data_IF_876572875963
#
_entry.id   IF_876572875963
#
_cell.length_a   1.000
_cell.length_b   1.000
_cell.length_c   1.000
_cell.angle_alpha   90.00
_cell.angle_beta   90.00
_cell.angle_gamma   90.00
#
_symmetry.space_group_name_H-M   'P 1'
#
loop_
_entity.id
_entity.type
_entity.pdbx_description
1 polymer ?
#
# COMPACT_ATOMS: atom_id res chain seq x y z
N UNK A 1 -22.36 18.01 45.45
CA UNK A 1 -23.27 17.53 44.89
C UNK A 1 -23.15 18.20 42.98
N UNK A 2 -21.78 18.26 42.13
CA UNK A 2 -22.04 18.48 40.53
C UNK A 2 -21.03 18.80 40.02
N UNK A 3 -20.26 18.32 39.21
CA UNK A 3 -19.34 18.20 38.36
C UNK A 3 -19.15 17.26 37.73
N UNK A 4 -19.80 16.37 36.42
CA UNK A 4 -19.72 14.93 35.79
C UNK A 4 -20.52 15.48 34.51
N UNK A 5 -20.61 16.34 33.74
CA UNK A 5 -21.53 16.69 32.61
C UNK A 5 -20.64 17.65 31.15
N UNK A 6 -19.67 17.33 31.15
CA UNK A 6 -19.05 18.39 30.54
C UNK A 6 -17.71 17.53 29.07
N UNK A 7 -17.52 15.54 29.73
CA UNK A 7 -16.69 15.18 29.08
C UNK A 7 -16.94 14.39 27.43
N UNK A 8 -18.35 14.56 27.62
CA UNK A 8 -18.73 13.89 26.26
C UNK A 8 -18.50 14.92 25.13
N UNK A 9 -18.41 15.67 25.38
CA UNK A 9 -18.44 17.06 23.84
C UNK A 9 -17.33 17.31 23.28
N UNK A 10 -16.19 17.17 24.09
CA UNK A 10 -14.69 17.71 24.05
C UNK A 10 -13.90 16.52 23.18
N UNK A 11 -14.53 15.21 23.09
CA UNK A 11 -13.66 14.62 22.12
C UNK A 11 -14.40 14.13 20.89
N UNK A 12 -16.19 15.05 20.85
CA UNK A 12 -16.43 14.74 18.87
C UNK A 12 -15.66 15.49 18.64
N UNK A 13 -15.53 16.89 18.95
CA UNK A 13 -14.35 17.97 18.14
C UNK A 13 -12.91 17.57 17.79
N UNK A 14 -12.07 16.81 19.01
CA UNK A 14 -10.97 16.75 18.36
C UNK A 14 -11.03 15.62 17.30
N UNK A 15 -12.04 14.15 17.47
CA UNK A 15 -12.11 13.22 16.26
C UNK A 15 -12.08 14.22 14.99
N UNK A 16 -13.29 15.07 14.73
CA UNK A 16 -13.39 16.05 13.38
C UNK A 16 -12.48 16.42 12.86
N UNK A 17 -11.48 17.43 14.01
CA UNK A 17 -10.72 18.13 13.78
C UNK A 17 -9.27 17.40 13.39
N UNK A 18 -9.23 16.19 13.61
CA UNK A 18 -8.14 14.99 12.98
C UNK A 18 -8.63 14.26 12.01
N UNK A 19 -9.79 14.09 11.63
CA UNK A 19 -10.80 13.36 10.25
C UNK A 19 -10.57 14.83 8.51
N UNK A 20 -10.60 16.29 9.32
CA UNK A 20 -10.40 17.22 8.33
C UNK A 20 -8.80 17.22 8.30
N UNK A 21 -8.11 17.39 9.21
CA UNK A 21 -6.46 17.17 8.64
C UNK A 21 -6.46 16.52 8.23
N UNK A 22 -6.78 14.99 7.60
CA UNK A 22 -6.38 13.87 7.20
C UNK A 22 -6.70 14.09 5.71
N UNK A 23 -8.30 14.46 5.75
CA UNK A 23 -8.75 14.29 4.55
C UNK A 23 -8.09 15.80 3.70
N UNK A 24 -7.86 17.16 4.33
CA UNK A 24 -6.97 17.77 4.12
C UNK A 24 -5.41 17.74 3.40
N UNK A 25 -4.85 16.79 4.06
CA UNK A 25 -3.51 16.03 3.61
C UNK A 25 -4.15 15.34 2.37
N UNK A 26 -4.79 14.35 2.21
CA UNK A 26 -5.12 13.39 0.96
C UNK A 26 -5.16 14.22 -0.05
N UNK A 27 -6.19 15.35 0.44
CA UNK A 27 -6.38 16.54 -1.29
C UNK A 27 -5.12 16.84 -1.60
N UNK A 28 -4.00 17.69 -0.39
CA UNK A 28 -2.88 18.43 -0.68
C UNK A 28 -2.05 17.08 -1.66
N UNK A 29 -2.28 15.78 -1.35
CA UNK A 29 -1.88 14.49 -2.36
C UNK A 29 -2.59 14.89 -3.70
N UNK A 30 -3.78 14.63 -3.68
CA UNK A 30 -4.21 14.55 -4.91
C UNK A 30 -4.03 16.04 -5.69
N UNK A 31 -3.40 17.05 -4.68
CA UNK A 31 -3.40 18.66 -5.85
C UNK A 31 -2.23 18.39 -6.38
N UNK A 32 -1.00 17.54 -5.57
CA UNK A 32 0.33 17.21 -6.55
C UNK A 32 0.64 16.58 -7.71
N UNK A 33 -0.68 16.18 -7.89
CA UNK A 33 -1.00 14.92 -9.36
C UNK A 33 -1.00 16.29 -10.69
N UNK A 34 -1.23 17.09 -10.47
CA UNK A 34 -1.12 18.49 -11.34
C UNK A 34 0.12 19.14 -11.60
N UNK A 35 0.92 19.06 -10.61
CA UNK A 35 2.65 18.93 -10.78
C UNK A 35 3.22 18.88 -11.76
N UNK A 36 4.29 19.48 -12.48
CA UNK A 36 5.22 18.67 -13.52
C UNK A 36 5.59 17.11 -12.39
N UNK A 37 5.80 16.11 -13.38
CA UNK A 37 6.47 15.45 -13.03
C UNK A 37 7.69 15.39 -12.62
N UNK A 38 8.29 14.95 -11.81
CA UNK A 38 9.93 15.09 -10.49
C UNK A 38 10.83 14.12 -11.08
N UNK A 39 11.33 14.52 -12.55
CA UNK A 39 12.55 13.04 -12.82
C UNK A 39 13.60 12.96 -12.00
N UNK A 40 14.06 11.92 -11.53
CA UNK A 40 15.35 11.41 -10.94
C UNK A 40 16.08 10.14 -11.72
N UNK A 41 17.56 10.55 -11.58
CA UNK A 41 18.06 9.65 -12.49
C UNK A 41 17.95 8.38 -12.56
N UNK A 42 17.45 7.48 -11.50
CA UNK A 42 16.17 6.55 -11.30
C UNK A 42 15.48 6.39 -12.02
N UNK A 43 14.49 7.79 -11.89
CA UNK A 43 12.79 7.27 -12.28
C UNK A 43 13.19 7.47 -14.05
N UNK A 44 14.19 7.98 -14.68
CA UNK A 44 14.31 8.26 -15.59
C UNK A 44 14.79 6.80 -16.87
N UNK A 45 15.52 6.03 -16.14
CA UNK A 45 16.15 4.78 -16.01
C UNK A 45 14.98 3.58 -15.94
N UNK A 46 13.94 3.87 -15.13
CA UNK A 46 12.49 2.91 -15.15
C UNK A 46 11.86 3.43 -16.15
N UNK A 47 11.65 4.74 -17.02
CA UNK A 47 10.93 4.86 -17.54
C UNK A 47 11.80 4.80 -19.51
N UNK A 48 12.86 4.82 -19.54
CA UNK A 48 13.96 3.81 -20.55
C UNK A 48 12.94 2.66 -20.79
N UNK A 49 13.78 1.77 -19.85
CA UNK A 49 13.12 0.40 -19.63
C UNK A 49 11.56 0.27 -20.17
N UNK A 50 10.52 1.20 -19.42
CA UNK A 50 9.14 0.95 -20.03
C UNK A 50 9.16 1.37 -21.26
N UNK A 51 9.76 2.35 -22.10
CA UNK A 51 9.67 2.43 -23.66
C UNK A 51 9.92 1.48 -24.04
N UNK A 52 11.11 0.93 -23.78
CA UNK A 52 11.78 -0.19 -24.70
C UNK A 52 10.76 -1.74 -24.20
N UNK A 53 10.27 -1.60 -23.20
CA UNK A 53 9.22 -2.81 -23.59
C UNK A 53 7.47 -2.43 -24.25
N UNK A 54 7.53 -1.38 -24.47
CA UNK A 54 6.37 -1.00 -25.49
C UNK A 54 7.01 -1.09 -26.78
N UNK A 55 8.45 -0.91 -26.92
CA UNK A 55 8.49 -0.57 -28.61
C UNK A 55 8.96 -2.15 -28.83
N UNK A 56 9.15 -2.90 -28.13
CA UNK A 56 9.68 -4.28 -27.60
C UNK A 56 11.30 -4.47 -28.91
N UNK A 57 12.24 -3.00 -28.01
CA UNK A 57 13.46 -3.19 -28.62
C UNK A 57 14.32 -3.89 -27.28
N UNK A 58 15.43 -3.51 -27.55
CA UNK A 58 16.26 -4.17 -26.29
C UNK A 58 16.41 -3.48 -24.94
N UNK A 59 16.34 -4.18 -24.52
CA UNK A 59 16.23 -3.68 -22.62
C UNK A 59 17.93 -2.91 -22.09
N UNK A 60 17.94 -1.45 -21.69
CA UNK A 60 18.82 -1.27 -21.39
C UNK A 60 19.49 -1.74 -20.15
N UNK A 61 20.72 -2.16 -20.30
CA UNK A 61 21.49 -2.99 -18.71
C UNK A 61 21.58 -1.95 -17.28
N UNK A 62 20.70 -2.05 -16.83
CA UNK A 62 20.70 -1.00 -15.80
C UNK A 62 20.42 -1.88 -14.38
N UNK A 63 20.10 -2.88 -14.24
CA UNK A 63 20.28 -4.23 -13.40
C UNK A 63 18.73 -3.88 -12.51
N UNK A 64 17.98 -3.07 -12.80
CA UNK A 64 16.94 -2.42 -12.48
C UNK A 64 15.77 -3.50 -12.25
N UNK A 65 15.16 -3.94 -11.60
CA UNK A 65 13.63 -4.52 -11.31
C UNK A 65 12.47 -4.59 -12.15
N UNK A 66 12.21 -5.21 -12.74
CA UNK A 66 11.27 -5.17 -14.09
C UNK A 66 9.64 -5.09 -13.88
N UNK A 67 9.41 -4.89 -12.31
CA UNK A 67 7.83 -4.91 -12.10
C UNK A 67 6.84 -3.74 -12.15
N UNK A 68 8.11 -2.96 -12.09
CA UNK A 68 7.40 -1.23 -12.00
C UNK A 68 7.17 -0.81 -13.90
N UNK A 69 8.04 -1.15 -14.32
CA UNK A 69 8.31 -0.62 -15.91
C UNK A 69 6.99 -1.34 -16.78
N UNK A 70 6.75 -3.06 -16.24
CA UNK A 70 6.55 -3.59 -16.57
C UNK A 70 4.70 -3.48 -16.52
N UNK A 71 4.55 -2.47 -15.27
CA UNK A 71 3.09 -1.81 -15.05
C UNK A 71 3.00 -0.55 -15.84
N UNK A 72 4.17 0.40 -15.81
CA UNK A 72 3.98 1.42 -16.73
C UNK A 72 3.63 1.13 -17.94
N UNK A 73 4.24 -0.19 -18.21
CA UNK A 73 4.03 -0.30 -20.02
C UNK A 73 2.80 -0.78 -20.51
N UNK A 74 2.20 -1.62 -19.39
CA UNK A 74 0.55 -1.82 -19.41
C UNK A 74 -0.43 -0.40 -19.44
N UNK A 75 -0.25 0.55 -18.93
CA UNK A 75 -0.82 1.81 -18.45
C UNK A 75 -0.44 2.65 -19.93
N UNK A 76 0.77 2.15 -20.29
CA UNK A 76 0.70 2.61 -22.21
C UNK A 76 0.12 2.28 -23.35
N UNK A 77 0.27 1.13 -23.07
CA UNK A 77 -0.70 -0.11 -23.65
C UNK A 77 -1.81 0.52 -23.60
N UNK A 78 -2.72 0.41 -22.66
CA UNK A 78 -4.18 0.71 -22.28
C UNK A 78 -4.02 2.47 -22.78
N UNK A 79 -3.23 3.52 -23.43
CA UNK A 79 -3.42 4.55 -23.87
C UNK A 79 -3.85 5.72 -22.96
N UNK A 80 -3.28 5.38 -21.33
CA UNK A 80 -3.51 6.01 -20.24
C UNK A 80 -2.52 6.22 -19.31
N UNK A 81 -0.56 6.28 -20.00
CA UNK A 81 0.49 6.43 -19.60
C UNK A 81 0.24 7.89 -19.80
N UNK A 82 0.24 8.48 -18.75
CA UNK A 82 0.61 10.29 -18.28
C UNK A 82 0.85 10.34 -17.01
N UNK A 83 1.63 11.48 -17.01
CA UNK A 83 2.58 11.93 -15.32
C UNK A 83 1.09 11.94 -14.11
N UNK A 84 0.05 12.37 -14.94
CA UNK A 84 -1.23 12.09 -13.77
C UNK A 84 -1.66 10.93 -13.42
N UNK A 85 -1.57 10.60 -14.51
CA UNK A 85 -2.09 8.83 -14.35
C UNK A 85 -0.99 8.14 -13.45
N UNK A 86 0.46 8.12 -13.49
CA UNK A 86 1.41 7.66 -13.11
C UNK A 86 1.33 7.97 -11.30
N UNK A 87 0.94 9.44 -11.42
CA UNK A 87 1.25 9.83 -9.57
C UNK A 87 -0.02 9.38 -9.01
N UNK A 88 -1.02 9.53 -9.85
CA UNK A 88 -2.69 8.51 -9.32
C UNK A 88 -2.37 7.68 -9.30
N UNK A 89 -1.70 6.80 -9.53
CA UNK A 89 -1.48 5.23 -9.58
C UNK A 89 -0.44 5.25 -8.03
N UNK A 90 0.52 6.19 -8.09
CA UNK A 90 1.30 5.75 -7.21
C UNK A 90 0.09 6.51 -5.73
N UNK A 91 -0.41 7.76 -5.83
CA UNK A 91 -1.48 7.42 -4.52
C UNK A 91 -2.89 6.09 -4.60
N UNK A 92 -2.78 5.44 -5.39
CA UNK A 92 -3.87 4.80 -5.20
C UNK A 92 -3.03 3.68 -4.53
N UNK A 93 -1.95 3.08 -4.78
CA UNK A 93 -0.99 1.87 -4.24
C UNK A 93 -0.91 2.60 -2.96
N UNK A 94 -0.36 3.87 -2.63
CA UNK A 94 -0.22 4.24 -0.91
C UNK A 94 -1.48 4.27 -0.20
N UNK A 95 -2.43 4.56 -0.81
CA UNK A 95 -3.85 4.34 -0.13
C UNK A 95 -4.40 3.01 0.08
N UNK A 96 -4.01 1.96 -1.18
CA UNK A 96 -3.78 0.59 -0.58
C UNK A 96 -3.15 0.14 0.49
N UNK A 97 -1.85 0.69 0.91
CA UNK A 97 -1.05 0.43 1.78
C UNK A 97 -1.31 0.57 2.90
N UNK A 98 -2.08 2.22 3.29
CA UNK A 98 -2.55 2.65 4.33
C UNK A 98 -3.65 1.91 5.00
N UNK A 99 -5.04 1.58 4.30
CA UNK A 99 -5.71 0.51 4.14
C UNK A 99 -5.45 -0.76 4.93
N UNK A 100 -4.67 -1.70 4.49
CA UNK A 100 -4.22 -2.63 4.65
C UNK A 100 -3.66 -2.41 5.96
N UNK A 101 -2.64 -1.27 6.56
CA UNK A 101 -2.31 -1.69 7.66
C UNK A 101 -3.54 -0.97 8.98
N UNK A 102 -4.61 -0.29 8.30
CA UNK A 102 -5.74 0.32 8.82
C UNK A 102 -6.36 -1.03 9.76
N UNK A 103 -6.23 -1.92 8.32
CA UNK A 103 -7.31 -3.38 8.44
C UNK A 103 -6.80 -4.19 9.64
N UNK A 104 -5.36 -4.28 9.47
CA UNK A 104 -4.58 -5.34 10.41
C UNK A 104 -4.53 -4.39 11.69
N UNK A 105 -4.33 -3.39 12.10
CA UNK A 105 -4.69 -2.74 13.25
C UNK A 105 -5.62 -3.11 14.30
N UNK A 106 -6.94 -3.75 13.58
CA UNK A 106 -8.04 -4.26 14.20
C UNK A 106 -8.51 -2.93 14.51
N UNK A 107 -10.44 -3.07 14.84
CA UNK A 107 -11.28 -2.24 15.41
C UNK A 107 -10.55 -1.81 17.05
N UNK A 108 -10.05 -2.69 17.80
CA UNK A 108 -9.70 -2.50 19.49
C UNK A 108 -8.69 -0.97 19.18
N UNK A 109 -7.97 -0.52 18.73
CA UNK A 109 -6.53 0.00 18.88
C UNK A 109 -6.97 1.56 17.86
N UNK A 110 -8.34 1.64 17.86
CA UNK A 110 -8.35 2.88 16.91
C UNK A 110 -7.21 4.44 16.86
N UNK A 111 -7.04 4.53 18.23
CA UNK A 111 -6.25 5.81 18.34
C UNK A 111 -4.75 5.53 17.72
N UNK A 112 -4.40 4.04 17.44
CA UNK A 112 -3.15 3.71 17.31
C UNK A 112 -3.09 3.89 15.56
N UNK A 113 -4.34 3.29 14.93
CA UNK A 113 -4.42 3.29 13.87
C UNK A 113 -4.33 4.72 13.36
N UNK A 114 -5.33 5.54 13.67
CA UNK A 114 -5.54 7.06 13.24
C UNK A 114 -3.68 7.71 13.53
N UNK A 115 -3.02 7.75 14.09
CA UNK A 115 -1.90 8.32 14.61
C UNK A 115 -0.75 7.43 13.50
N UNK A 116 -0.94 5.77 13.24
CA UNK A 116 0.30 5.57 12.23
C UNK A 116 -0.09 5.64 10.80
N UNK A 117 -1.85 6.14 10.45
CA UNK A 117 -1.98 6.68 9.02
C UNK A 117 -1.29 7.91 9.10
N UNK A 118 -1.67 8.49 10.03
CA UNK A 118 -1.52 10.35 10.07
C UNK A 118 0.28 10.47 9.62
N UNK A 119 1.01 9.61 10.92
CA UNK A 119 2.57 9.90 10.68
C UNK A 119 3.38 9.27 9.66
N UNK A 120 2.56 8.21 9.26
CA UNK A 120 2.98 7.36 7.47
C UNK A 120 2.69 8.73 6.65
N UNK A 121 1.14 9.67 6.49
CA UNK A 121 1.25 10.28 5.71
C UNK A 121 2.10 12.06 5.84
N UNK A 122 2.72 11.94 6.96
CA UNK A 122 3.63 13.37 7.35
C UNK A 122 5.00 13.04 7.25
N UNK A 123 5.24 11.45 6.43
CA UNK A 123 6.64 11.14 6.30
C UNK A 123 7.26 11.65 5.06
N UNK A 124 7.99 12.63 5.01
CA UNK A 124 8.93 13.44 4.04
C UNK A 124 9.42 11.81 3.19
N UNK A 125 9.66 11.02 2.91
CA UNK A 125 9.90 10.10 1.87
C UNK A 125 8.47 9.69 1.20
N UNK A 126 7.82 9.72 1.37
CA UNK A 126 6.09 9.40 1.40
C UNK A 126 5.78 10.57 0.26
N UNK A 127 5.38 11.67 0.91
CA UNK A 127 5.47 12.89 0.18
C UNK A 127 6.49 13.10 -1.33
N UNK A 128 8.28 12.40 -1.18
CA UNK A 128 8.97 12.24 -2.55
C UNK A 128 8.56 12.07 -2.75
N UNK A 129 7.81 10.27 -3.12
CA UNK A 129 8.02 9.02 -4.01
C UNK A 129 6.39 8.96 -4.11
N UNK A 130 5.63 10.09 -4.14
CA UNK A 130 3.98 9.98 -5.42
C UNK A 130 4.51 10.65 -6.18
N UNK A 131 5.21 11.87 -5.95
CA UNK A 131 5.67 12.86 -7.07
C UNK A 131 6.13 12.25 -8.17
N UNK A 132 6.90 11.49 -7.66
CA UNK A 132 8.05 10.95 -8.61
C UNK A 132 7.99 9.20 -9.13
N UNK A 133 7.84 9.34 -10.26
CA UNK A 133 7.54 7.71 -11.31
C UNK A 133 8.74 6.60 -10.44
N UNK A 134 8.45 6.15 -9.67
CA UNK A 134 9.33 5.04 -8.78
C UNK A 134 8.30 4.00 -8.20
N UNK A 135 9.09 2.90 -7.78
CA UNK A 135 8.45 1.72 -7.13
C UNK A 135 8.03 1.62 -6.05
N UNK A 136 8.68 2.54 -5.19
CA UNK A 136 8.29 2.36 -3.75
C UNK A 136 6.37 2.78 -3.23
N UNK A 137 5.84 4.01 -3.80
CA UNK A 137 4.70 3.47 -3.68
C UNK A 137 4.19 1.64 -4.16
N UNK A 138 4.07 1.27 -5.21
CA UNK A 138 3.23 0.10 -5.48
C UNK A 138 4.03 -0.34 -4.69
N UNK A 139 5.32 -0.89 -4.41
CA UNK A 139 5.63 -1.89 -3.68
C UNK A 139 5.49 -2.09 -2.13
N UNK A 140 5.00 -0.32 -1.58
CA UNK A 140 4.63 -0.37 0.00
C UNK A 140 2.99 -0.85 -0.19
N UNK A 141 2.31 -0.47 -0.85
CA UNK A 141 0.84 -1.28 -1.41
C UNK A 141 0.75 -2.51 -1.38
N UNK A 142 1.28 -2.69 -2.22
CA UNK A 142 1.17 -4.41 -2.30
C UNK A 142 1.93 -5.17 -0.99
N UNK A 143 3.06 -4.75 -0.84
CA UNK A 143 3.48 -5.66 0.03
C UNK A 143 2.70 -5.56 1.32
N UNK A 144 2.12 -4.56 2.15
CA UNK A 144 1.03 -4.26 2.91
C UNK A 144 -0.31 -5.08 2.58
N UNK A 145 -0.94 -4.53 1.10
CA UNK A 145 -1.40 -5.53 1.09
C UNK A 145 -1.30 -7.54 0.97
N UNK A 146 -0.64 -7.72 0.99
CA UNK A 146 -0.20 -8.85 0.73
C UNK A 146 0.00 -9.62 1.86
N UNK A 147 0.74 -8.63 2.94
CA UNK A 147 0.64 -9.06 4.44
C UNK A 147 -0.38 -8.79 4.80
N UNK A 148 -1.48 -8.18 4.68
CA UNK A 148 -2.80 -8.08 5.41
C UNK A 148 -4.24 -9.39 5.01
N UNK A 149 -3.29 -9.40 3.51
CA UNK A 149 -4.30 -10.95 3.29
C UNK A 149 -3.63 -12.07 3.86
N UNK A 150 -2.55 -11.75 3.76
CA UNK A 150 -1.75 -13.32 5.31
C UNK A 150 -2.48 -13.42 6.45
N UNK A 151 -2.92 -11.87 7.00
CA UNK A 151 -3.29 -11.76 8.37
C UNK A 151 -4.60 -12.30 8.24
N UNK A 152 -5.58 -11.90 7.01
CA UNK A 152 -6.79 -12.41 7.31
C UNK A 152 -7.38 -13.54 6.81
N UNK A 153 -5.90 -15.08 6.28
CA UNK A 153 -6.21 -15.79 6.21
C UNK A 153 -6.01 -16.74 7.31
N UNK A 154 -5.42 -16.05 8.52
CA UNK A 154 -5.98 -17.15 9.36
C UNK A 154 -7.37 -17.15 10.17
N UNK A 155 -8.10 -15.94 9.61
CA UNK A 155 -9.47 -16.10 10.25
C UNK A 155 -10.51 -17.07 9.80
N UNK A 156 -10.11 -17.29 8.50
CA UNK A 156 -10.78 -18.36 7.52
C UNK A 156 -10.90 -19.57 7.35
N UNK A 157 -10.91 -20.54 7.16
CA UNK A 157 -11.06 -22.45 6.89
C UNK A 157 -11.36 -22.39 5.30
N UNK A 158 -10.40 -23.95 4.89
CA UNK A 158 -10.76 -24.37 4.31
C UNK A 158 -10.84 -23.69 2.54
N UNK A 159 -11.69 -23.91 1.99
CA UNK A 159 -11.23 -23.67 0.36
C UNK A 159 -10.95 -21.64 0.40
N UNK A 160 -11.46 -20.93 0.92
CA UNK A 160 -11.43 -19.60 1.51
C UNK A 160 -10.17 -18.90 1.87
N UNK A 161 -9.61 -19.62 2.79
CA UNK A 161 -7.80 -19.75 3.24
C UNK A 161 -7.22 -20.33 1.94
N UNK A 162 -7.32 -21.46 1.35
CA UNK A 162 -6.94 -21.43 0.16
C UNK A 162 -6.61 -20.20 -0.64
N UNK A 163 -7.45 -19.64 -1.08
CA UNK A 163 -8.19 -18.50 -2.27
C UNK A 163 -7.16 -17.22 -2.06
N UNK A 164 -7.07 -17.28 -0.45
CA UNK A 164 -6.40 -15.82 -0.08
C UNK A 164 -5.13 -16.06 0.52
N UNK A 165 -4.53 -17.33 0.83
CA UNK A 165 -2.88 -18.03 0.50
C UNK A 165 -2.98 -17.81 -0.99
N UNK A 166 -3.36 -18.10 -2.33
CA UNK A 166 -2.77 -18.12 -3.35
C UNK A 166 -2.79 -16.17 -3.81
N UNK A 167 -3.52 -15.85 -3.44
CA UNK A 167 -3.91 -14.31 -3.70
C UNK A 167 -2.28 -13.67 -3.14
N UNK A 168 -2.02 -13.95 -1.83
CA UNK A 168 -0.81 -13.60 -1.09
C UNK A 168 0.64 -13.99 -1.58
N UNK A 169 0.32 -15.38 -2.45
CA UNK A 169 1.89 -15.74 -3.48
C UNK A 169 1.62 -14.57 -4.48
N UNK A 170 0.84 -14.55 -4.97
CA UNK A 170 0.59 -13.58 -6.07
C UNK A 170 1.03 -12.31 -6.05
N UNK A 171 0.30 -11.59 -4.97
CA UNK A 171 1.00 -10.54 -4.31
C UNK A 171 2.33 -10.29 -4.19
N UNK A 172 2.73 -11.40 -3.42
CA UNK A 172 4.40 -11.32 -3.24
C UNK A 172 5.40 -11.40 -4.49
N UNK A 173 4.80 -12.10 -4.76
CA UNK A 173 5.37 -12.49 -6.09
C UNK A 173 5.69 -11.11 -6.87
N UNK A 174 4.30 -10.32 -7.23
CA UNK A 174 4.30 -8.67 -7.69
C UNK A 174 5.52 -7.66 -7.07
N UNK A 175 5.42 -8.20 -5.29
CA UNK A 175 6.30 -6.99 -5.01
C UNK A 175 7.49 -7.34 -4.95
N UNK A 176 8.19 -9.08 -5.05
CA UNK A 176 9.60 -9.22 -5.62
C UNK A 176 9.36 -8.86 -6.67
N UNK A 177 9.28 -8.66 -7.74
CA UNK A 177 9.78 -8.16 -9.49
C UNK A 177 9.22 -6.76 -8.92
N UNK A 178 9.07 -6.13 -8.24
CA UNK A 178 9.06 -4.56 -7.99
C UNK A 178 10.05 -4.62 -7.67
N UNK A 179 10.57 -4.79 -6.66
CA UNK A 179 11.68 -5.01 -5.86
C UNK A 179 12.05 -6.19 -5.10
N UNK A 180 13.52 -6.34 -5.32
CA UNK A 180 14.04 -7.42 -4.63
C UNK A 180 13.73 -7.90 -2.73
N UNK A 181 13.48 -6.50 -2.30
CA UNK A 181 13.54 -6.08 -0.57
C UNK A 181 12.00 -6.91 -0.48
N UNK A 182 11.50 -6.85 -1.40
CA UNK A 182 10.26 -8.06 -1.26
C UNK A 182 10.48 -9.44 -0.72
N UNK A 183 11.48 -10.17 -0.90
CA UNK A 183 12.19 -11.28 -0.53
C UNK A 183 11.99 -11.23 1.01
N UNK A 184 11.89 -10.50 1.88
CA UNK A 184 11.67 -10.09 3.13
C UNK A 184 9.99 -10.93 3.70
N UNK A 185 9.45 -11.02 2.69
CA UNK A 185 7.91 -11.52 2.54
C UNK A 185 8.28 -12.90 2.47
N UNK A 186 9.11 -13.55 2.10
CA UNK A 186 8.58 -14.92 1.98
C UNK A 186 8.66 -15.67 3.34
N UNK A 187 9.44 -14.92 4.28
CA UNK A 187 8.96 -15.96 5.60
C UNK A 187 8.05 -15.99 6.13
N UNK A 188 7.60 -14.50 6.04
CA UNK A 188 6.07 -14.60 6.41
C UNK A 188 5.01 -15.20 6.20
N UNK A 189 5.27 -15.58 4.34
CA UNK A 189 4.60 -16.49 3.44
C UNK A 189 4.59 -18.10 4.12
N UNK A 190 5.90 -18.78 4.69
CA UNK A 190 6.56 -19.88 5.30
C UNK A 190 5.56 -20.13 6.95
N UNK A 191 5.79 -19.25 7.40
CA UNK A 191 4.81 -18.78 8.72
C UNK A 191 3.34 -19.26 9.00
N UNK A 192 2.68 -18.17 7.86
CA UNK A 192 1.13 -18.61 8.01
C UNK A 192 0.97 -19.79 7.76
N UNK A 193 1.11 -20.92 6.65
CA UNK A 193 0.75 -22.17 6.49
C UNK A 193 0.73 -23.37 8.19
N UNK A 194 1.58 -23.14 8.81
CA UNK A 194 2.00 -23.77 10.14
C UNK A 194 1.64 -23.05 11.22
N UNK A 195 0.48 -22.21 11.08
CA UNK A 195 -0.35 -22.44 12.38
C UNK A 195 -1.59 -23.58 12.65
N UNK A 196 -1.17 -24.56 13.97
CA UNK A 196 -2.15 -25.59 13.57
C UNK A 196 -3.36 -25.31 14.53
N UNK A 197 -4.33 -25.37 13.87
CA UNK A 197 -6.07 -25.09 14.15
C UNK A 197 -5.64 -25.01 15.78
N UNK A 198 -6.53 -23.91 15.85
CA UNK A 198 -7.23 -23.25 17.26
C UNK A 198 -8.66 -24.26 16.95
N UNK A 199 -8.20 -25.79 17.38
CA UNK A 199 -9.01 -26.59 18.67
C UNK A 199 -9.75 -25.63 19.27
N UNK A 200 -10.78 -25.38 19.64
CA UNK A 200 -11.07 -25.23 20.79
C UNK A 200 -11.88 -23.41 21.06
N UNK A 201 -12.56 -22.69 19.95
CA UNK A 201 -13.48 -21.53 20.89
C UNK A 201 -14.68 -22.53 20.82
N UNK A 202 -15.15 -22.71 22.32
CA UNK A 202 -15.94 -23.64 22.80
C UNK A 202 -17.01 -22.40 22.52
N UNK A 203 -18.65 -23.05 22.12
CA UNK A 203 -19.87 -22.44 21.99
C UNK A 203 -19.69 -21.71 23.31
N UNK A 204 -19.91 -20.13 23.22
CA UNK A 204 -21.08 -20.15 24.43
C UNK A 204 -22.49 -20.40 24.47
N UNK A 205 -23.03 -21.22 25.47
CA UNK A 205 -24.17 -21.44 25.95
C UNK A 205 -25.28 -20.12 25.29
#
# INVERSE_FOLDING_TARGET
MTHAATEPQTRNIRATIFWVALFGLAALYLLQTITPLRLDNDSVAYLDITVSLVEGTARPETGLPLGYPAYASLLDRFGIASSISLVLSNCLFLATGLASVWHMLGSRHEARRRWTVAIALLAVPVVRSIAMPLPEPMFFGVSLLALAVMTAADDFDGAKRLQLLLMAIVLTAIAITTRLVGFALVPALWCGPVSPGHIGKGSPA
#
